data_IF_279885485047
#
_entry.id   IF_279885485047
#
_cell.length_a   1.000
_cell.length_b   1.000
_cell.length_c   1.000
_cell.angle_alpha   90.00
_cell.angle_beta   90.00
_cell.angle_gamma   90.00
#
_symmetry.space_group_name_H-M   'P 1'
#
loop_
_entity.id
_entity.type
_entity.pdbx_description
1 polymer ?
#
# COMPACT_ATOMS: atom_id res chain seq x y z
N UNK A 1 4.30 -3.97 -35.35
CA UNK A 1 5.20 -3.91 -34.08
C UNK A 1 4.40 -4.20 -33.32
N UNK A 2 4.97 -5.39 -32.93
CA UNK A 2 4.37 -6.57 -31.55
C UNK A 2 4.76 -6.02 -30.55
N UNK A 3 4.30 -4.88 -30.19
CA UNK A 3 4.28 -4.75 -28.49
C UNK A 3 4.48 -6.09 -27.46
N UNK A 4 5.73 -6.24 -27.03
CA UNK A 4 5.84 -8.03 -26.28
C UNK A 4 5.54 -7.04 -24.87
N UNK A 5 4.28 -7.89 -24.06
CA UNK A 5 3.63 -7.88 -22.88
C UNK A 5 4.43 -7.52 -22.03
N UNK A 6 5.68 -7.55 -21.94
CA UNK A 6 6.30 -7.38 -20.52
C UNK A 6 6.48 -6.78 -19.84
N UNK A 7 6.14 -7.13 -18.27
CA UNK A 7 5.82 -6.79 -17.39
C UNK A 7 6.53 -6.00 -16.70
N UNK A 8 6.95 -4.43 -17.29
CA UNK A 8 7.80 -3.41 -16.22
C UNK A 8 8.16 -4.18 -14.97
N UNK A 9 9.44 -4.57 -14.73
CA UNK A 9 9.94 -4.70 -13.49
C UNK A 9 9.39 -4.08 -12.40
N UNK A 10 10.19 -2.56 -12.92
CA UNK A 10 9.25 -1.51 -11.48
C UNK A 10 8.29 -1.35 -11.51
N UNK A 11 7.23 -1.98 -12.04
CA UNK A 11 5.70 -2.12 -11.69
C UNK A 11 5.15 -3.77 -11.37
N UNK A 12 6.32 -4.36 -11.31
CA UNK A 12 5.97 -5.47 -10.36
C UNK A 12 6.90 -4.87 -8.73
N UNK A 13 7.74 -4.70 -8.60
CA UNK A 13 8.36 -4.03 -7.38
C UNK A 13 7.25 -3.18 -6.82
N UNK A 14 6.69 -2.52 -7.42
CA UNK A 14 5.50 -1.03 -6.96
C UNK A 14 4.31 -1.91 -6.44
N UNK A 15 3.99 -3.48 -6.70
CA UNK A 15 2.99 -3.93 -6.59
C UNK A 15 3.33 -5.11 -5.28
N UNK A 16 4.29 -5.25 -5.22
CA UNK A 16 4.92 -6.28 -4.11
C UNK A 16 5.09 -5.11 -2.88
N UNK A 17 5.82 -3.86 -3.02
CA UNK A 17 5.55 -3.04 -2.04
C UNK A 17 4.02 -2.58 -1.37
N UNK A 18 3.43 -2.44 -2.35
CA UNK A 18 2.03 -2.44 -1.92
C UNK A 18 1.18 -3.07 -1.22
N UNK A 19 1.30 -4.39 -1.46
CA UNK A 19 0.60 -5.84 -0.92
C UNK A 19 1.26 -5.44 0.40
N UNK A 20 3.03 -5.16 0.45
CA UNK A 20 3.50 -5.04 2.06
C UNK A 20 2.87 -3.75 2.79
N UNK A 21 2.69 -2.88 2.34
CA UNK A 21 2.75 -1.99 3.35
C UNK A 21 0.73 -1.68 3.04
N UNK A 22 -0.19 -2.59 2.70
CA UNK A 22 -1.49 -2.51 3.12
C UNK A 22 -1.30 -3.52 4.18
N UNK A 23 -0.35 -4.54 3.92
CA UNK A 23 -0.77 -5.56 5.14
C UNK A 23 -0.26 -5.01 6.51
N UNK A 24 0.67 -4.22 6.57
CA UNK A 24 1.14 -3.85 7.99
C UNK A 24 0.23 -2.32 8.29
N UNK A 25 -0.38 -2.27 7.20
CA UNK A 25 -1.47 -1.07 7.92
C UNK A 25 -2.54 -1.75 8.34
N UNK A 26 -2.99 -2.65 7.53
CA UNK A 26 -4.14 -3.57 8.34
C UNK A 26 -3.63 -4.36 10.08
N UNK A 27 -2.22 -4.98 10.33
CA UNK A 27 -1.52 -5.26 11.60
C UNK A 27 -2.03 -3.35 11.97
N UNK A 28 -1.37 -2.92 11.45
CA UNK A 28 -1.23 -1.28 12.41
C UNK A 28 -3.14 -0.80 13.07
N UNK A 29 -3.61 -1.45 12.02
CA UNK A 29 -5.04 -0.89 12.61
C UNK A 29 -5.76 -1.85 13.18
N UNK A 30 -5.65 -3.06 13.39
CA UNK A 30 -6.25 -4.01 14.04
C UNK A 30 -5.90 -3.83 15.66
N UNK A 31 -4.30 -3.33 15.67
CA UNK A 31 -3.26 -3.26 16.95
C UNK A 31 -4.60 -1.91 17.62
N UNK A 32 -4.77 -0.51 17.22
CA UNK A 32 -5.19 0.00 17.28
C UNK A 32 -7.01 0.09 17.50
N UNK A 33 -7.66 -0.64 16.81
CA UNK A 33 -8.64 -0.90 16.67
C UNK A 33 -9.36 -2.15 16.31
N UNK A 34 -9.69 -3.35 17.49
CA UNK A 34 -9.81 -4.60 17.25
C UNK A 34 -11.25 -4.51 16.75
N UNK A 35 -11.71 -4.60 15.55
CA UNK A 35 -12.62 -5.23 14.73
C UNK A 35 -13.66 -6.60 15.25
N UNK A 36 -14.21 -6.33 16.86
CA UNK A 36 -14.86 -7.17 18.27
C UNK A 36 -16.56 -6.41 17.46
N UNK A 37 -17.04 -5.56 16.63
CA UNK A 37 -18.18 -5.18 17.22
C UNK A 37 -18.43 -4.15 15.36
N UNK A 38 -19.32 -4.64 14.54
CA UNK A 38 -20.13 -4.04 13.59
C UNK A 38 -19.49 -2.24 13.61
N UNK A 39 -19.73 -1.99 14.69
CA UNK A 39 -19.14 -0.14 14.52
C UNK A 39 -17.51 -0.30 14.37
N UNK A 40 -16.97 -1.34 15.13
CA UNK A 40 -15.37 -1.22 15.05
C UNK A 40 -15.01 -1.71 13.96
N UNK A 41 -15.41 -2.34 13.18
CA UNK A 41 -14.94 -3.32 12.06
C UNK A 41 -15.48 -1.57 10.87
N UNK A 42 -16.13 -0.93 11.00
CA UNK A 42 -16.17 0.25 10.10
C UNK A 42 -15.24 0.97 10.26
N UNK A 43 -15.04 1.24 11.26
CA UNK A 43 -13.22 2.13 11.84
C UNK A 43 -12.37 1.21 11.21
N UNK A 44 -12.30 0.31 11.92
CA UNK A 44 -10.58 -0.44 10.98
C UNK A 44 -10.72 -0.17 9.78
N UNK A 45 -11.85 -0.72 8.97
CA UNK A 45 -11.70 -0.43 7.78
C UNK A 45 -11.38 0.69 7.12
N UNK A 46 -11.76 2.02 7.56
CA UNK A 46 -12.07 3.27 7.43
C UNK A 46 -10.05 3.21 7.50
N UNK A 47 -10.03 3.14 8.84
CA UNK A 47 -8.51 3.66 9.32
C UNK A 47 -7.64 2.89 8.50
N UNK A 48 -7.76 1.63 8.38
CA UNK A 48 -6.75 0.59 7.39
C UNK A 48 -7.03 1.35 5.80
N UNK A 49 -7.96 1.55 5.51
CA UNK A 49 -7.96 2.69 4.10
C UNK A 49 -7.15 3.73 3.81
N UNK A 50 -7.69 4.89 5.09
CA UNK A 50 -6.33 5.52 5.13
C UNK A 50 -5.13 5.95 4.61
N UNK A 51 -4.76 4.84 6.21
CA UNK A 51 -3.81 4.45 6.49
C UNK A 51 -2.60 3.66 5.08
N UNK A 52 -3.35 3.24 4.55
CA UNK A 52 -2.93 2.42 3.32
C UNK A 52 -2.85 3.01 2.06
N UNK A 53 -3.73 4.07 1.88
CA UNK A 53 -3.63 5.32 1.25
C UNK A 53 -2.28 6.40 1.44
N UNK A 54 -1.91 6.53 2.50
CA UNK A 54 -0.86 7.02 3.04
C UNK A 54 0.42 6.66 2.61
N UNK A 55 0.20 5.22 3.30
CA UNK A 55 1.86 4.10 3.04
C UNK A 55 1.74 4.45 1.67
N UNK A 56 1.31 4.29 0.37
CA UNK A 56 1.07 4.57 -0.93
C UNK A 56 1.76 5.60 -1.52
N UNK A 57 1.36 6.89 -0.81
CA UNK A 57 1.85 7.94 -1.21
C UNK A 57 3.82 8.24 -1.10
N UNK A 58 3.95 8.14 0.18
CA UNK A 58 5.11 7.75 0.96
C UNK A 58 6.02 7.43 -0.33
N UNK A 59 5.79 5.83 -0.88
CA UNK A 59 6.40 4.88 -1.31
C UNK A 59 6.33 5.66 -2.93
N UNK A 60 5.21 6.21 -3.49
CA UNK A 60 5.61 6.65 -5.01
C UNK A 60 6.17 7.82 -4.49
N UNK A 61 6.52 8.21 -3.40
CA UNK A 61 7.57 9.45 -3.15
C UNK A 61 9.20 9.36 -2.86
N UNK A 62 9.61 8.06 -2.31
CA UNK A 62 10.36 7.53 -1.93
C UNK A 62 10.78 6.27 -3.37
N UNK A 63 9.96 6.17 -4.73
CA UNK A 63 9.92 5.96 -5.37
C UNK A 63 10.81 6.64 -6.53
N UNK A 64 9.86 7.88 -6.90
CA UNK A 64 10.11 9.02 -7.42
C UNK A 64 11.75 9.50 -7.66
N UNK A 65 12.26 9.62 -5.71
CA UNK A 65 13.47 10.14 -5.01
C UNK A 65 14.55 9.57 -5.74
N UNK A 66 14.00 7.93 -5.64
CA UNK A 66 15.14 6.70 -5.89
C UNK A 66 15.56 7.14 -7.17
N UNK A 67 14.62 7.13 -8.26
CA UNK A 67 14.74 7.56 -9.38
C UNK A 67 15.61 8.21 -10.05
N UNK A 68 15.38 9.74 -9.48
CA UNK A 68 15.55 11.25 -9.58
C UNK A 68 17.11 10.99 -9.46
N UNK A 69 17.73 9.76 -8.70
CA UNK A 69 18.41 9.76 -8.01
C UNK A 69 20.09 9.04 -8.77
N UNK A 70 19.45 8.20 -10.10
CA UNK A 70 20.47 7.66 -11.10
C UNK A 70 19.90 8.09 -12.38
#
# INVERSE_FOLDING_TARGET
MSKSDNVDPVAIVMWIVTIILTGVAGILSWNLIEPDSFWNFIVFITLWCVLSRVAHLISMILIAMFDSWF
#
